data_IF_230098006382
#
_entry.id   IF_230098006382
#
_cell.length_a   1.000
_cell.length_b   1.000
_cell.length_c   1.000
_cell.angle_alpha   90.00
_cell.angle_beta   90.00
_cell.angle_gamma   90.00
#
_symmetry.space_group_name_H-M   'P 1'
#
loop_
_entity.id
_entity.type
_entity.pdbx_description
1 polymer ?
#
# COMPACT_ATOMS: atom_id res chain seq x y z
N UNK A 1 7.35 2.28 19.45
CA UNK A 1 7.71 1.20 20.07
C UNK A 1 8.65 0.19 19.02
N UNK A 2 9.76 -0.35 18.91
CA UNK A 2 10.64 -0.62 17.89
C UNK A 2 9.71 -1.37 16.83
N UNK A 3 9.04 -2.15 17.05
CA UNK A 3 8.25 -2.45 16.24
C UNK A 3 7.18 -1.75 14.93
N UNK A 4 6.58 -0.48 15.79
CA UNK A 4 5.78 0.10 15.02
C UNK A 4 6.41 1.09 14.15
N UNK A 5 8.12 1.29 14.11
CA UNK A 5 8.66 1.89 12.95
C UNK A 5 9.04 0.40 12.14
N UNK A 6 9.01 -0.69 12.35
CA UNK A 6 9.20 -1.44 11.47
C UNK A 6 7.93 -1.56 10.65
N UNK A 7 6.66 -1.51 10.99
CA UNK A 7 5.80 -1.43 10.30
C UNK A 7 5.36 -0.68 9.76
N UNK A 8 5.70 0.84 10.18
CA UNK A 8 5.38 2.33 9.26
C UNK A 8 6.74 1.78 8.11
N UNK A 9 7.81 1.28 8.14
CA UNK A 9 9.03 1.24 7.70
C UNK A 9 8.53 0.38 6.10
N UNK A 10 7.53 -1.11 6.70
CA UNK A 10 6.85 -1.90 5.97
C UNK A 10 5.89 -1.19 5.11
N UNK A 11 5.07 -0.65 5.22
CA UNK A 11 3.79 0.65 4.70
C UNK A 11 4.53 1.28 3.61
N UNK A 12 5.45 2.08 3.57
CA UNK A 12 6.61 2.64 2.83
C UNK A 12 7.04 1.89 1.56
N UNK A 13 7.18 0.64 2.20
CA UNK A 13 7.42 -0.20 1.26
C UNK A 13 6.68 -1.34 0.24
N UNK A 14 5.78 -1.46 1.25
CA UNK A 14 4.33 -1.91 0.19
C UNK A 14 4.10 -0.63 -0.82
N UNK A 15 4.17 0.36 -0.39
CA UNK A 15 3.75 1.68 -1.42
C UNK A 15 4.12 1.87 -2.76
N UNK A 16 5.78 1.74 -2.48
CA UNK A 16 6.60 1.60 -3.37
C UNK A 16 6.57 0.91 -3.95
N UNK A 17 6.05 -0.37 -3.60
CA UNK A 17 6.51 -1.72 -4.83
C UNK A 17 5.04 -1.28 -5.52
N UNK A 18 4.06 -0.63 -5.03
CA UNK A 18 2.87 -0.70 -5.52
C UNK A 18 2.94 0.11 -7.28
N UNK A 19 4.10 0.99 -6.44
CA UNK A 19 4.15 2.19 -7.63
C UNK A 19 4.73 1.75 -8.86
N UNK A 20 6.26 1.18 -7.98
CA UNK A 20 7.68 -0.06 -8.97
C UNK A 20 6.55 -0.59 -10.29
N UNK A 21 5.51 -1.36 -9.51
CA UNK A 21 4.89 -2.37 -10.53
C UNK A 21 4.00 -1.46 -11.30
N UNK A 22 3.04 -0.05 -11.05
CA UNK A 22 3.00 0.21 -12.08
C UNK A 22 3.79 0.85 -13.28
N UNK A 23 4.64 1.25 -12.57
CA UNK A 23 5.96 1.95 -13.54
C UNK A 23 6.60 0.93 -14.56
N UNK A 24 6.53 -0.38 -13.97
CA UNK A 24 7.45 -1.57 -15.03
C UNK A 24 5.83 -2.30 -16.01
N UNK A 25 4.84 -2.61 -15.10
CA UNK A 25 3.83 -3.64 -15.71
C UNK A 25 3.13 -2.74 -16.77
N UNK A 26 2.98 -1.52 -16.42
CA UNK A 26 1.56 -0.79 -16.92
C UNK A 26 0.48 -0.78 -15.57
N UNK A 27 -0.66 -0.02 -16.10
CA UNK A 27 -1.64 0.48 -15.22
C UNK A 27 -2.39 -0.82 -15.19
N UNK A 28 -2.78 -1.39 -15.98
CA UNK A 28 -4.04 -2.64 -16.31
C UNK A 28 -3.27 -3.72 -16.46
N UNK A 29 -1.93 -4.18 -16.64
CA UNK A 29 -1.32 -5.58 -16.08
C UNK A 29 -0.68 -5.80 -14.15
N UNK A 30 -0.82 -4.04 -13.77
CA UNK A 30 -0.66 -4.00 -12.66
C UNK A 30 -1.97 -4.31 -11.27
N UNK A 31 -3.28 -3.71 -11.50
CA UNK A 31 -4.55 -4.03 -11.36
C UNK A 31 -4.67 -5.14 -10.27
N UNK A 32 -4.16 -6.09 -10.54
CA UNK A 32 -4.18 -7.61 -9.66
C UNK A 32 -3.28 -7.36 -8.56
N UNK A 33 -2.00 -7.55 -8.63
CA UNK A 33 -1.27 -7.04 -7.58
C UNK A 33 -1.20 -5.72 -7.02
N UNK A 34 -1.75 -4.79 -7.27
CA UNK A 34 -2.30 -3.56 -6.82
C UNK A 34 -3.33 -4.43 -5.45
N UNK A 35 -4.39 -4.59 -5.79
CA UNK A 35 -5.16 -5.03 -4.58
C UNK A 35 -4.89 -6.00 -3.94
N UNK A 36 -3.86 -7.16 -4.49
CA UNK A 36 -3.29 -7.38 -2.96
C UNK A 36 -2.23 -6.79 -2.60
N UNK A 37 -1.81 -6.17 -2.82
CA UNK A 37 -0.46 -4.78 -1.84
C UNK A 37 -1.82 -4.25 -1.10
N UNK A 38 -2.91 -3.68 -1.38
CA UNK A 38 -3.43 -3.00 -1.01
C UNK A 38 -4.50 -3.23 0.49
N UNK A 39 -4.28 -4.83 0.29
CA UNK A 39 -5.13 -5.75 0.95
C UNK A 39 -4.44 -6.01 2.05
N UNK A 40 -3.00 -6.37 1.70
CA UNK A 40 -1.99 -6.44 3.06
C UNK A 40 -1.56 -5.28 3.92
N UNK A 41 -1.88 -3.81 3.37
CA UNK A 41 -1.15 -2.49 3.69
C UNK A 41 -2.30 -2.00 4.80
N UNK A 42 -3.93 -2.65 3.86
CA UNK A 42 -5.24 -2.27 5.04
C UNK A 42 -4.92 -2.94 6.15
N UNK A 43 -4.71 -4.35 5.86
CA UNK A 43 -4.42 -5.38 7.13
C UNK A 43 -3.39 -5.16 8.12
N UNK A 44 -2.44 -4.23 7.61
CA UNK A 44 -1.59 -4.37 8.61
C UNK A 44 -1.64 -2.63 9.41
N UNK A 45 -2.45 -1.87 8.80
CA UNK A 45 -3.44 -1.18 9.37
C UNK A 45 -3.90 -0.92 10.57
N UNK A 46 -5.09 -2.02 10.01
CA UNK A 46 -6.37 -2.03 11.14
C UNK A 46 -5.80 -2.96 12.31
N UNK A 47 -4.81 -3.90 12.01
CA UNK A 47 -4.28 -4.41 12.77
C UNK A 47 -3.17 -4.13 14.39
N UNK A 48 -2.40 -3.13 13.88
CA UNK A 48 -1.61 -2.39 14.48
C UNK A 48 -2.38 -1.07 15.10
N UNK A 49 -3.73 -0.88 14.81
CA UNK A 49 -4.44 0.54 14.89
C UNK A 49 -4.04 1.52 14.99
N UNK A 50 -3.41 1.66 13.60
CA UNK A 50 -3.16 2.88 12.93
C UNK A 50 -3.73 3.72 12.48
N UNK A 51 -3.82 5.21 11.82
CA UNK A 51 -4.35 5.76 10.86
C UNK A 51 -5.06 5.07 9.47
N UNK A 52 -6.41 5.26 9.58
CA UNK A 52 -6.94 4.68 8.43
C UNK A 52 -7.52 5.42 7.51
N UNK A 53 -6.67 6.66 7.49
CA UNK A 53 -6.69 7.70 5.95
C UNK A 53 -5.12 7.11 5.76
N UNK A 54 -4.10 6.60 5.92
CA UNK A 54 -3.41 5.65 5.22
C UNK A 54 -3.85 4.85 4.19
N UNK A 55 -4.74 4.15 4.40
CA UNK A 55 -5.31 3.75 3.42
C UNK A 55 -5.65 4.29 2.19
N UNK A 56 -6.12 5.53 2.58
CA UNK A 56 -7.17 6.66 1.19
C UNK A 56 -5.80 6.92 0.78
N UNK A 57 -4.39 7.39 1.10
CA UNK A 57 -3.06 7.75 0.77
C UNK A 57 -2.63 6.69 -0.48
N UNK A 58 -3.17 5.52 0.49
CA UNK A 58 -2.69 4.54 -0.48
C UNK A 58 -3.05 4.18 -1.85
N UNK A 59 -4.24 4.33 -1.72
CA UNK A 59 -5.00 4.54 -3.36
C UNK A 59 -4.81 5.61 -3.88
N UNK A 60 -4.67 6.71 -3.30
CA UNK A 60 -4.78 8.27 -3.62
C UNK A 60 -3.07 8.30 -4.82
N UNK A 61 -2.33 7.58 -4.21
CA UNK A 61 -0.85 7.52 -5.20
C UNK A 61 -0.81 6.14 -6.19
N UNK A 62 -1.72 5.36 -6.40
CA UNK A 62 -2.11 4.18 -7.26
C UNK A 62 -2.37 4.25 -8.20
N UNK A 63 -3.87 5.66 -7.81
CA UNK A 63 -4.77 6.02 -8.93
C UNK A 63 -5.96 4.66 -9.10
N UNK A 64 -6.23 3.83 -8.07
CA UNK A 64 -7.23 3.06 -8.12
C UNK A 64 -8.91 3.37 -7.28
N UNK A 65 -8.51 5.31 -7.00
CA UNK A 65 -9.82 6.26 -7.19
C UNK A 65 -10.38 6.59 -8.66
N UNK A 66 -9.58 6.61 -9.16
CA UNK A 66 -10.00 7.16 -11.23
C UNK A 66 -11.13 6.29 -11.97
#
# INVERSE_FOLDING_TARGET
>A
MQTENLIRETLKGLLATATEKVYVLGEEDAQEDLKRLREVYEDLILFWGLDEDLIDEFDENIGILK
#
